data_IF_705597164024
#
_entry.id   IF_705597164024
#
_cell.length_a   1.000
_cell.length_b   1.000
_cell.length_c   1.000
_cell.angle_alpha   90.00
_cell.angle_beta   90.00
_cell.angle_gamma   90.00
#
_symmetry.space_group_name_H-M   'P 1'
#
loop_
_entity.id
_entity.type
_entity.pdbx_description
1 polymer ?
#
# COMPACT_ATOMS: atom_id res chain seq x y z
N UNK A 1 -22.98 -8.09 10.79
CA UNK A 1 -21.35 -8.45 10.63
C UNK A 1 -21.15 -9.11 11.40
N UNK A 2 -19.67 -9.74 10.17
CA UNK A 2 -19.37 -10.64 10.77
C UNK A 2 -17.75 -10.44 10.96
N UNK A 3 -17.21 -10.16 12.06
CA UNK A 3 -16.21 -9.63 12.62
C UNK A 3 -14.73 -10.67 12.02
N UNK A 4 -15.79 -12.54 12.30
CA UNK A 4 -14.20 -13.35 12.17
C UNK A 4 -14.20 -13.30 10.51
N UNK A 5 -14.82 -13.58 9.36
CA UNK A 5 -14.92 -13.39 8.03
C UNK A 5 -14.63 -11.86 7.68
N UNK A 6 -14.22 -11.06 8.07
CA UNK A 6 -13.67 -9.88 7.68
C UNK A 6 -11.85 -10.28 8.66
N UNK A 7 -12.06 -10.46 9.97
CA UNK A 7 -10.74 -10.44 10.23
C UNK A 7 -9.54 -11.90 9.01
N UNK A 8 -10.15 -12.94 8.79
CA UNK A 8 -9.51 -14.36 8.14
C UNK A 8 -9.32 -13.36 6.44
N UNK A 9 -10.49 -12.16 5.64
CA UNK A 9 -9.96 -11.98 4.69
C UNK A 9 -8.95 -10.90 4.83
N UNK A 10 -8.88 -10.28 5.81
CA UNK A 10 -7.92 -9.23 6.06
C UNK A 10 -6.34 -9.92 5.92
N UNK A 11 -6.46 -10.71 7.17
CA UNK A 11 -4.76 -11.59 7.05
C UNK A 11 -4.86 -12.76 5.77
N UNK A 12 -5.57 -12.87 4.80
CA UNK A 12 -5.29 -13.53 3.58
C UNK A 12 -5.14 -12.40 2.96
N UNK A 13 -5.13 -11.64 2.64
CA UNK A 13 -4.95 -10.36 1.95
C UNK A 13 -3.45 -9.84 1.82
N UNK A 14 -3.48 -9.33 3.41
CA UNK A 14 -1.87 -8.92 3.83
C UNK A 14 -1.22 -10.32 3.74
N UNK A 15 -1.00 -11.96 3.62
CA UNK A 15 -0.50 -12.61 3.38
C UNK A 15 -0.24 -12.96 1.99
N UNK A 16 -1.03 -12.59 1.17
CA UNK A 16 -0.66 -12.78 -0.58
C UNK A 16 0.28 -11.59 -0.80
N UNK A 17 -0.08 -10.06 -0.40
CA UNK A 17 0.07 -9.64 -0.75
C UNK A 17 1.32 -8.85 0.08
N UNK A 18 2.08 -9.30 0.95
CA UNK A 18 2.76 -8.65 2.01
C UNK A 18 2.45 -7.49 2.82
N UNK A 19 1.15 -7.31 3.10
CA UNK A 19 0.32 -6.07 3.65
C UNK A 19 1.40 -4.73 3.84
N UNK A 20 1.91 -4.18 5.10
CA UNK A 20 2.72 -3.56 5.25
C UNK A 20 4.70 -3.58 5.09
N UNK A 21 4.62 -4.53 4.61
CA UNK A 21 6.29 -5.27 4.79
C UNK A 21 6.12 -5.44 2.83
N UNK A 22 6.05 -4.69 2.10
CA UNK A 22 6.24 -4.84 0.63
C UNK A 22 7.35 -5.05 0.10
N UNK A 23 8.61 -6.05 -0.45
CA UNK A 23 9.44 -6.15 -1.28
C UNK A 23 9.49 -6.65 -2.65
N UNK A 24 9.22 -5.30 -3.37
CA UNK A 24 9.03 -5.16 -4.79
C UNK A 24 10.11 -4.60 -5.37
N UNK A 25 10.12 -4.77 -6.14
CA UNK A 25 11.15 -3.93 -7.53
C UNK A 25 10.40 -3.87 -8.70
N UNK A 26 10.82 -2.95 -9.17
CA UNK A 26 10.51 -2.00 -10.45
C UNK A 26 8.95 -1.56 -10.83
N UNK A 27 8.78 -1.05 -9.47
CA UNK A 27 7.18 -0.53 -9.28
C UNK A 27 7.03 0.89 -8.61
N UNK A 28 6.42 1.95 -9.32
CA UNK A 28 6.49 3.68 -9.01
C UNK A 28 4.96 3.75 -8.33
N UNK A 29 4.93 4.02 -7.46
CA UNK A 29 4.24 4.64 -6.37
C UNK A 29 3.68 6.28 -6.68
N UNK A 30 2.85 6.81 -7.26
CA UNK A 30 2.15 8.11 -7.54
C UNK A 30 1.24 8.15 -6.66
N UNK A 31 0.70 9.42 -6.09
CA UNK A 31 -0.09 10.22 -5.39
C UNK A 31 -0.46 11.56 -5.93
N UNK A 32 -1.39 11.84 -5.23
CA UNK A 32 -1.91 13.08 -5.61
C UNK A 32 -2.34 13.66 -4.26
N UNK A 33 -2.10 15.23 -3.85
CA UNK A 33 -2.82 16.07 -2.89
C UNK A 33 -4.35 15.99 -2.38
N UNK A 34 -4.78 16.18 -3.49
CA UNK A 34 -6.13 16.09 -3.75
C UNK A 34 -7.05 14.63 -3.46
N UNK A 35 -6.42 13.63 -3.65
CA UNK A 35 -6.63 12.61 -3.68
C UNK A 35 -6.87 11.69 -2.08
N UNK A 36 -7.93 11.64 -1.53
CA UNK A 36 -8.03 11.38 0.00
C UNK A 36 -7.50 10.03 0.06
N UNK A 37 -7.37 9.32 -0.77
CA UNK A 37 -6.64 8.17 -1.02
C UNK A 37 -5.34 7.94 -0.84
N UNK A 38 -4.34 8.84 -1.04
CA UNK A 38 -3.25 9.12 -1.04
C UNK A 38 -2.77 8.67 0.76
N UNK A 39 -3.25 9.01 1.50
CA UNK A 39 -2.93 8.69 3.03
C UNK A 39 -2.86 6.78 3.56
N UNK A 40 -3.86 6.31 2.11
CA UNK A 40 -3.49 4.95 2.38
C UNK A 40 -2.15 4.36 1.57
N UNK A 41 -1.83 5.00 0.86
CA UNK A 41 -0.46 4.69 0.14
C UNK A 41 0.62 4.89 0.52
N UNK A 42 1.90 4.37 -0.68
CA UNK A 42 3.08 4.69 -0.02
C UNK A 42 3.34 5.95 -0.56
N UNK A 43 3.57 6.97 -0.14
CA UNK A 43 3.74 8.43 -0.51
C UNK A 43 5.30 9.11 -0.36
N UNK A 44 5.99 7.83 0.28
CA UNK A 44 7.49 8.19 0.50
C UNK A 44 8.32 6.91 0.50
N UNK A 45 9.16 6.36 -0.16
CA UNK A 45 9.89 5.09 -0.44
C UNK A 45 11.01 5.59 -0.20
N UNK A 46 11.72 4.11 0.55
CA UNK A 46 13.83 4.42 0.62
C UNK A 46 13.91 3.27 0.24
N UNK A 47 13.01 2.58 -0.97
CA UNK A 47 13.81 1.70 -2.02
C UNK A 47 14.36 2.37 -2.89
N UNK A 48 15.23 2.30 -3.83
CA UNK A 48 15.58 2.85 -5.04
C UNK A 48 14.71 2.27 -6.26
N UNK A 49 14.56 1.02 -6.31
CA UNK A 49 14.03 0.18 -6.99
C UNK A 49 12.13 -0.05 -6.48
N UNK A 50 12.06 0.86 -5.85
CA UNK A 50 10.34 1.19 -5.91
C UNK A 50 10.42 2.56 -5.78
N UNK A 51 10.53 3.66 -6.70
CA UNK A 51 10.11 5.25 -6.10
C UNK A 51 9.02 5.41 -5.49
N UNK A 52 8.82 6.21 -4.81
CA UNK A 52 7.35 7.05 -5.07
C UNK A 52 7.56 8.06 -4.69
N UNK A 53 6.73 8.82 -5.62
CA UNK A 53 6.26 10.67 -5.97
C UNK A 53 4.87 10.89 -5.21
N UNK A 54 5.08 12.26 -4.88
CA UNK A 54 3.27 12.59 -4.53
C UNK A 54 3.89 13.95 -5.18
N UNK A 55 2.45 14.54 -5.95
CA UNK A 55 1.91 15.61 -6.34
C UNK A 55 0.92 16.11 -5.57
N UNK A 56 1.59 17.67 -5.93
CA UNK A 56 0.34 18.87 -5.00
C UNK A 56 0.12 19.82 -5.91
#
# INVERSE_FOLDING_TARGET
YNVHLLGNAIERTNTLYGGLHLDLTNVVYIHGSIDPWHALGITKSTNPNAPAFYIN
#
